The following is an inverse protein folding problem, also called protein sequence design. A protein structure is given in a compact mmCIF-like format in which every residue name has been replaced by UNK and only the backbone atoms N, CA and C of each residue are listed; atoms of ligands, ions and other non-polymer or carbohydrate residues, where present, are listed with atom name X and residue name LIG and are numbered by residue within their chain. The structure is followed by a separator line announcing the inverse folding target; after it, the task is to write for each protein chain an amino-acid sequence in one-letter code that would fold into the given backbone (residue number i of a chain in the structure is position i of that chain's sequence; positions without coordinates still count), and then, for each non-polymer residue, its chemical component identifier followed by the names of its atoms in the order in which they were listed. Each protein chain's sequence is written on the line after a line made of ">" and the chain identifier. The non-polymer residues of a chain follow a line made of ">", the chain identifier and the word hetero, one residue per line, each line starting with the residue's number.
data_IF_350907235916
#
_entry.id   IF_350907235916
#
_cell.length_a   1.000
_cell.length_b   1.000
_cell.length_c   1.000
_cell.angle_alpha   90.00
_cell.angle_beta   90.00
_cell.angle_gamma   90.00
#
_symmetry.space_group_name_H-M   'P 1'
#
loop_
_entity.id
_entity.type
_entity.pdbx_description
1 polymer ?
#
# COMPACT_ATOMS: atom_id res chain seq x y z
N UNK A 1 -22.46 21.43 32.61
CA UNK A 1 -21.69 21.56 32.55
C UNK A 1 -20.31 19.86 32.26
N UNK A 2 -19.91 20.26 31.33
CA UNK A 2 -19.53 18.91 30.72
C UNK A 2 -18.01 18.83 31.13
N UNK A 3 -17.87 18.25 31.91
CA UNK A 3 -16.26 17.87 32.20
C UNK A 3 -15.31 17.35 30.96
N UNK A 4 -14.38 17.42 30.35
CA UNK A 4 -13.32 17.07 29.50
C UNK A 4 -12.29 16.78 30.37
N UNK A 5 -12.32 15.26 29.44
CA UNK A 5 -11.80 14.14 29.59
C UNK A 5 -10.02 14.57 29.70
N UNK A 6 -9.77 15.04 30.31
CA UNK A 6 -7.90 15.47 29.85
C UNK A 6 -7.47 13.86 29.51
N UNK A 7 -7.07 14.17 28.19
CA UNK A 7 -6.21 13.23 27.36
C UNK A 7 -4.60 13.01 28.12
N UNK A 8 -4.54 12.20 28.73
CA UNK A 8 -3.56 11.91 29.58
C UNK A 8 -3.05 11.47 28.43
N UNK A 9 -1.50 12.40 27.73
CA UNK A 9 -1.01 12.11 26.47
C UNK A 9 0.24 11.24 27.40
N UNK A 10 0.10 9.69 27.00
CA UNK A 10 0.93 8.73 27.65
C UNK A 10 1.73 8.90 26.48
N UNK A 11 2.95 8.77 27.22
CA UNK A 11 4.72 8.90 26.42
C UNK A 11 4.33 7.83 25.17
N UNK A 12 4.68 7.82 23.81
CA UNK A 12 4.51 6.57 22.96
C UNK A 12 5.84 5.37 23.37
N UNK A 13 6.77 5.84 24.20
CA UNK A 13 7.39 4.40 24.66
C UNK A 13 6.94 3.97 25.87
N UNK A 14 6.14 4.48 26.17
CA UNK A 14 5.36 3.66 28.06
C UNK A 14 4.36 3.14 26.72
N UNK A 15 3.31 3.12 25.99
CA UNK A 15 2.56 2.41 25.32
C UNK A 15 3.34 1.57 24.39
N UNK A 16 4.30 1.94 23.74
CA UNK A 16 4.85 0.49 22.27
C UNK A 16 6.00 0.20 22.94
N UNK A 17 6.04 0.57 24.11
CA UNK A 17 7.57 -0.08 24.05
C UNK A 17 7.49 -0.88 25.75
N UNK A 18 7.36 -0.22 26.06
CA UNK A 18 6.70 -0.86 27.70
C UNK A 18 5.49 -1.67 28.02
N UNK A 19 4.26 -0.94 27.99
CA UNK A 19 3.20 -1.57 28.25
C UNK A 19 3.18 -3.41 27.63
N UNK A 20 3.20 -3.93 26.48
CA UNK A 20 3.61 -5.29 25.86
C UNK A 20 4.90 -5.86 27.00
N UNK A 21 5.49 -5.23 27.16
CA UNK A 21 6.72 -5.67 28.05
C UNK A 21 6.36 -5.72 29.79
N UNK A 22 5.14 -5.29 30.00
CA UNK A 22 5.32 -5.86 31.35
C UNK A 22 4.88 -6.80 32.44
N UNK A 23 3.89 -7.64 31.44
CA UNK A 23 3.82 -9.22 31.49
C UNK A 23 4.91 -9.86 31.53
N UNK A 24 6.07 -9.71 31.14
CA UNK A 24 7.33 -10.32 30.92
C UNK A 24 8.52 -10.33 32.45
N UNK A 25 8.60 -8.69 32.36
CA UNK A 25 10.13 -8.01 33.09
C UNK A 25 9.36 -8.03 34.46
N UNK A 26 9.36 -7.74 35.47
CA UNK A 26 8.70 -7.44 36.86
C UNK A 26 9.99 -6.48 37.23
N UNK A 27 11.09 -6.96 37.26
CA UNK A 27 12.27 -5.99 38.40
C UNK A 27 13.26 -5.22 37.13
N UNK A 28 13.40 -3.33 37.50
CA UNK A 28 14.28 -2.62 36.79
C UNK A 28 15.28 -3.15 37.71
N UNK A 29 16.65 -2.78 36.73
CA UNK A 29 17.83 -2.64 37.00
C UNK A 29 18.22 -1.51 37.81
N UNK A 30 18.51 -1.39 38.87
CA UNK A 30 18.92 0.26 39.42
C UNK A 30 17.79 0.40 41.05
N UNK A 31 18.26 1.50 41.67
CA UNK A 31 17.55 1.94 42.91
C UNK A 31 15.84 2.28 42.64
N UNK A 32 15.42 2.85 41.53
CA UNK A 32 14.08 3.15 41.44
C UNK A 32 13.86 3.06 39.81
N UNK A 33 12.86 2.49 39.49
CA UNK A 33 12.00 2.11 38.47
C UNK A 33 11.59 3.59 38.09
N UNK A 34 11.19 4.24 38.71
CA UNK A 34 10.84 5.61 38.31
C UNK A 34 12.16 5.81 37.51
N UNK A 35 13.08 6.20 37.67
CA UNK A 35 14.25 6.94 37.35
C UNK A 35 14.80 5.70 36.28
N UNK A 36 14.54 4.08 36.02
CA UNK A 36 14.90 3.47 35.16
C UNK A 36 14.08 4.02 33.89
N UNK A 37 12.48 4.28 33.91
CA UNK A 37 11.55 4.71 32.78
C UNK A 37 11.83 5.91 32.62
N UNK A 38 12.31 6.70 33.48
CA UNK A 38 12.25 8.05 33.17
C UNK A 38 13.97 7.73 32.04
N UNK A 39 14.86 7.38 31.93
CA UNK A 39 16.31 7.36 31.00
C UNK A 39 15.20 6.28 30.21
N UNK A 40 14.29 5.54 29.99
CA UNK A 40 14.19 4.60 28.86
C UNK A 40 13.36 5.97 28.32
N UNK A 41 12.48 6.60 28.18
CA UNK A 41 11.39 7.22 27.92
C UNK A 41 12.15 8.27 26.97
N UNK A 42 13.30 9.20 27.66
CA UNK A 42 14.50 9.65 26.93
C UNK A 42 15.02 9.54 26.10
N UNK A 43 15.80 7.86 25.95
CA UNK A 43 16.63 7.34 25.15
C UNK A 43 16.06 6.85 23.93
N UNK A 44 14.66 6.24 24.13
CA UNK A 44 13.70 6.04 23.24
C UNK A 44 12.84 6.94 22.08
N UNK A 45 12.79 8.47 22.76
CA UNK A 45 11.99 9.21 21.95
C UNK A 45 12.18 9.29 20.67
N UNK A 46 13.16 9.20 20.32
CA UNK A 46 13.12 9.40 18.73
C UNK A 46 13.35 8.28 17.59
N UNK A 47 12.48 7.52 17.96
CA UNK A 47 12.11 5.97 17.54
C UNK A 47 10.43 6.40 17.27
N UNK A 48 10.18 5.83 15.89
CA UNK A 48 8.40 5.42 15.27
C UNK A 48 8.25 4.32 16.02
N UNK A 49 6.73 4.89 16.26
CA UNK A 49 5.95 3.50 16.80
C UNK A 49 5.83 2.06 16.24
N UNK A 50 6.19 2.02 15.13
CA UNK A 50 6.79 0.75 14.03
C UNK A 50 8.09 0.39 14.82
N UNK A 51 9.01 1.02 14.68
CA UNK A 51 10.35 0.37 15.62
C UNK A 51 10.44 0.01 16.67
N UNK A 52 9.24 0.91 17.64
CA UNK A 52 9.23 0.54 19.09
C UNK A 52 8.56 -0.63 19.48
N UNK A 53 7.28 -1.12 18.82
CA UNK A 53 6.82 -2.19 18.49
C UNK A 53 7.90 -3.23 18.19
N UNK A 54 7.97 -3.28 16.94
CA UNK A 54 9.42 -4.44 16.69
C UNK A 54 10.31 -4.44 17.56
N UNK A 55 10.90 -3.59 18.35
CA UNK A 55 12.23 -3.49 19.40
C UNK A 55 11.43 -4.05 20.38
N UNK A 56 10.06 -4.04 20.80
CA UNK A 56 9.77 -4.51 22.35
C UNK A 56 9.60 -6.32 21.84
N UNK A 57 9.07 -6.46 20.51
CA UNK A 57 9.03 -8.07 20.43
C UNK A 57 10.19 -8.93 20.29
N UNK A 58 11.20 -8.20 20.31
CA UNK A 58 12.85 -8.44 19.74
C UNK A 58 13.23 -8.85 20.86
N UNK A 59 13.05 -7.58 22.17
CA UNK A 59 13.46 -7.63 23.39
C UNK A 59 12.82 -9.05 24.53
N UNK A 60 11.38 -8.88 24.08
CA UNK A 60 10.58 -10.10 24.54
C UNK A 60 11.41 -11.45 23.94
N UNK A 61 11.37 -11.71 22.68
CA UNK A 61 11.60 -13.16 22.41
C UNK A 61 13.25 -13.25 22.78
N UNK A 62 14.17 -12.50 22.80
CA UNK A 62 15.47 -12.77 24.04
C UNK A 62 15.22 -12.23 25.07
N UNK A 63 14.30 -12.41 26.05
CA UNK A 63 14.46 -12.51 27.83
C UNK A 63 14.58 -13.93 28.30
N UNK A 64 15.30 -13.78 28.94
CA UNK A 64 16.27 -14.50 29.25
C UNK A 64 15.78 -14.94 31.25
N UNK A 65 15.78 -13.64 31.43
CA UNK A 65 15.26 -13.56 32.94
C UNK A 65 14.36 -12.34 33.16
N UNK A 66 13.11 -12.44 34.09
CA UNK A 66 12.45 -11.20 34.58
C UNK A 66 12.41 -9.95 34.92
N UNK A 67 14.37 -9.45 34.72
CA UNK A 67 14.69 -8.16 34.71
C UNK A 67 14.82 -7.49 33.67
N UNK A 68 14.25 -6.17 33.94
CA UNK A 68 14.38 -5.71 32.87
C UNK A 68 15.76 -5.53 32.08
N UNK A 69 15.89 -5.23 30.94
CA UNK A 69 16.99 -5.03 30.19
C UNK A 69 17.42 -3.84 30.53
N UNK A 70 18.84 -3.10 30.38
CA UNK A 70 19.79 -2.06 30.89
C UNK A 70 19.08 -1.08 29.77
N UNK A 71 19.20 0.41 29.80
CA UNK A 71 18.47 1.26 28.91
C UNK A 71 19.09 1.22 27.59
N UNK A 72 20.87 0.91 27.47
CA UNK A 72 21.41 0.67 26.40
C UNK A 72 20.90 -0.17 25.11
N UNK A 73 20.92 -1.70 25.68
CA UNK A 73 20.37 -2.74 25.26
C UNK A 73 18.87 -2.45 24.61
N UNK A 74 17.88 -2.33 25.22
CA UNK A 74 16.64 -1.20 24.15
C UNK A 74 17.03 -0.51 23.07
N UNK A 75 17.61 0.48 23.66
CA UNK A 75 18.13 0.81 22.14
C UNK A 75 19.15 0.66 21.44
N UNK A 76 19.91 -0.35 21.70
CA UNK A 76 20.34 -1.15 20.46
C UNK A 76 19.07 -1.92 20.04
N UNK A 77 18.22 -2.57 20.95
CA UNK A 77 17.05 -3.25 19.81
C UNK A 77 16.24 -2.53 18.87
N UNK A 78 16.13 -1.33 19.26
CA UNK A 78 15.53 0.13 18.51
C UNK A 78 16.17 0.25 17.33
N UNK A 79 17.79 0.22 17.66
CA UNK A 79 18.30 0.40 16.23
C UNK A 79 18.29 -0.65 14.97
N UNK A 80 18.66 -2.07 15.84
CA UNK A 80 18.72 -3.15 14.76
C UNK A 80 17.21 -2.90 14.51
N UNK A 81 16.35 -3.08 14.93
CA UNK A 81 15.13 -3.14 14.26
C UNK A 81 14.86 -2.05 13.30
N UNK A 82 15.54 -0.66 13.38
CA UNK A 82 15.61 0.46 12.69
C UNK A 82 16.30 0.13 11.15
N UNK A 83 17.50 -0.29 11.28
CA UNK A 83 18.18 -0.74 10.42
C UNK A 83 17.66 -2.19 9.95
N UNK A 84 16.65 -2.91 10.07
CA UNK A 84 16.26 -4.09 9.55
C UNK A 84 15.06 -3.62 8.26
N UNK A 85 14.40 -2.59 9.10
CA UNK A 85 12.86 -2.25 8.94
C UNK A 85 13.52 -0.99 7.34
N UNK A 86 14.72 -0.39 7.68
CA UNK A 86 15.44 0.35 6.23
C UNK A 86 16.17 -0.45 5.42
N UNK A 87 16.72 -1.42 5.39
CA UNK A 87 17.10 -2.78 4.60
C UNK A 87 16.49 -3.38 3.64
N UNK A 88 14.92 -4.00 4.35
CA UNK A 88 13.57 -4.18 4.15
C UNK A 88 13.43 -3.31 3.22
N UNK A 89 13.10 -2.30 3.51
CA UNK A 89 12.06 -1.27 2.36
C UNK A 89 13.30 -0.78 1.06
N UNK A 90 14.61 -0.93 1.30
CA UNK A 90 15.55 -0.78 0.16
C UNK A 90 15.62 -1.85 -0.36
N UNK A 91 15.15 -3.32 0.07
CA UNK A 91 15.28 -4.76 -0.72
C UNK A 91 14.08 -4.25 -1.38
N UNK A 92 12.81 -3.79 -0.96
CA UNK A 92 11.79 -3.75 -1.76
C UNK A 92 11.63 -3.00 -2.89
N UNK A 93 12.07 -1.93 -2.64
CA UNK A 93 12.79 -0.88 -3.66
C UNK A 93 13.54 -1.24 -4.57
N UNK A 94 14.51 -2.25 -3.95
CA UNK A 94 15.29 -2.43 -5.23
C UNK A 94 14.67 -3.71 -6.19
N UNK A 95 13.80 -4.51 -5.36
CA UNK A 95 13.09 -5.66 -6.03
C UNK A 95 12.34 -5.30 -6.79
N UNK A 96 11.31 -4.14 -6.55
CA UNK A 96 10.55 -3.14 -7.68
C UNK A 96 11.29 -2.03 -8.69
N UNK A 97 12.34 -2.12 -8.61
CA UNK A 97 13.10 -1.49 -9.75
C UNK A 97 13.32 -2.22 -10.44
N UNK A 98 14.13 -3.44 -10.25
CA UNK A 98 14.87 -5.17 -11.27
C UNK A 98 13.78 -5.93 -11.94
N UNK A 99 12.84 -5.63 -11.30
CA UNK A 99 11.45 -6.03 -12.27
C UNK A 99 11.36 -5.01 -13.56
N UNK A 100 11.52 -4.71 -14.51
CA UNK A 100 11.46 -4.90 -15.77
C UNK A 100 10.13 -5.91 -15.99
N UNK A 101 9.02 -4.89 -15.54
CA UNK A 101 7.67 -5.81 -15.39
C UNK A 101 7.38 -6.53 -16.66
N UNK A 102 6.99 -7.24 -16.27
CA UNK A 102 6.45 -8.31 -18.08
C UNK A 102 5.95 -7.18 -19.36
N UNK A 103 6.32 -7.35 -20.42
CA UNK A 103 5.69 -6.71 -21.62
C UNK A 103 4.28 -6.37 -21.67
N UNK A 104 3.54 -5.82 -21.76
CA UNK A 104 1.87 -5.28 -21.67
C UNK A 104 1.53 -6.33 -22.41
N UNK A 105 1.87 -6.82 -23.95
CA UNK A 105 1.43 -8.24 -24.50
C UNK A 105 1.45 -9.14 -24.03
N UNK A 106 2.42 -9.86 -23.09
CA UNK A 106 2.89 -11.02 -22.54
C UNK A 106 1.70 -10.84 -21.19
N UNK A 107 1.43 -9.39 -20.97
CA UNK A 107 0.81 -9.77 -19.78
C UNK A 107 -1.10 -9.87 -19.81
N UNK A 108 -1.39 -9.90 -21.02
CA UNK A 108 -2.40 -9.85 -21.87
C UNK A 108 -2.71 -11.15 -22.63
N UNK A 109 -1.68 -11.85 -23.21
CA UNK A 109 -1.31 -13.26 -23.55
C UNK A 109 -1.55 -14.45 -21.64
N UNK A 110 -1.35 -13.82 -20.69
CA UNK A 110 -1.20 -14.76 -19.91
C UNK A 110 -2.79 -14.51 -19.16
N UNK A 111 -3.36 -13.18 -19.21
CA UNK A 111 -4.81 -13.07 -18.59
C UNK A 111 -5.87 -14.21 -19.52
N UNK A 112 -5.45 -14.17 -21.07
CA UNK A 112 -6.22 -14.28 -22.05
C UNK A 112 -6.46 -15.70 -21.69
N UNK A 113 -5.02 -16.16 -21.64
CA UNK A 113 -4.84 -17.96 -21.72
C UNK A 113 -5.47 -18.68 -20.31
N UNK A 114 -5.83 -17.79 -18.86
CA UNK A 114 -5.86 -17.94 -17.73
C UNK A 114 -7.29 -18.35 -17.53
N UNK A 115 -7.83 -16.74 -17.87
CA UNK A 115 -8.98 -16.66 -17.17
C UNK A 115 -9.37 -15.09 -17.91
N UNK A 116 -10.16 -15.71 -19.21
CA UNK A 116 -10.71 -14.60 -20.42
C UNK A 116 -11.78 -13.93 -19.91
N UNK A 117 -12.56 -14.69 -19.30
CA UNK A 117 -13.56 -13.94 -18.46
C UNK A 117 -13.93 -12.94 -17.47
N UNK A 118 -12.55 -12.94 -16.78
CA UNK A 118 -11.92 -12.02 -15.90
C UNK A 118 -11.23 -10.43 -16.71
N UNK A 119 -10.89 -11.18 -18.09
CA UNK A 119 -10.27 -9.96 -18.38
C UNK A 119 -11.59 -8.98 -19.44
N UNK A 120 -12.47 -9.67 -19.92
CA UNK A 120 -13.43 -9.05 -20.16
C UNK A 120 -14.52 -8.50 -19.03
N UNK A 121 -14.94 -9.32 -18.03
CA UNK A 121 -15.55 -8.54 -16.74
C UNK A 121 -14.19 -6.89 -16.25
N UNK A 122 -13.48 -7.13 -16.44
CA UNK A 122 -12.17 -5.99 -16.03
C UNK A 122 -12.13 -4.36 -17.10
N UNK A 123 -12.77 -5.25 -18.32
CA UNK A 123 -12.94 -4.23 -19.40
C UNK A 123 -14.19 -3.51 -19.46
N UNK A 124 -15.37 -4.54 -19.02
CA UNK A 124 -16.57 -3.91 -18.71
C UNK A 124 -16.66 -2.81 -16.90
N UNK A 125 -15.86 -3.07 -16.56
CA UNK A 125 -15.73 -2.45 -14.70
C UNK A 125 -14.77 -1.31 -14.51
N UNK A 126 -13.97 -1.09 -16.10
CA UNK A 126 -13.10 0.08 -16.23
C UNK A 126 -11.89 -0.18 -15.22
N UNK A 127 -11.56 -1.32 -15.28
CA UNK A 127 -10.43 -1.54 -14.17
C UNK A 127 -9.28 -2.73 -14.70
N UNK A 128 -9.46 -2.82 -16.15
CA UNK A 128 -8.41 -4.06 -16.80
C UNK A 128 -6.73 -3.09 -16.74
N UNK A 129 -6.53 -1.70 -16.56
CA UNK A 129 -5.36 -1.13 -16.33
C UNK A 129 -4.92 -1.77 -15.35
N UNK A 130 -5.68 -2.18 -14.17
CA UNK A 130 -4.97 -1.77 -12.72
C UNK A 130 -5.00 -3.53 -12.69
N UNK A 131 -5.12 -4.48 -13.34
CA UNK A 131 -5.27 -5.84 -13.30
C UNK A 131 -3.71 -6.35 -14.41
N UNK A 132 -3.98 -5.54 -15.26
CA UNK A 132 -2.71 -5.86 -16.38
C UNK A 132 -1.71 -5.14 -15.04
N UNK A 133 -1.56 -4.15 -14.78
CA UNK A 133 -0.31 -3.91 -13.65
C UNK A 133 -0.08 -5.10 -12.82
N UNK A 134 -1.33 -5.45 -12.17
CA UNK A 134 -0.82 -6.58 -11.18
C UNK A 134 0.05 -7.66 -11.63
N UNK A 135 -0.63 -7.97 -12.95
CA UNK A 135 -0.31 -9.30 -13.73
C UNK A 135 1.00 -8.73 -14.09
N UNK A 136 1.52 -7.62 -14.41
CA UNK A 136 2.65 -6.82 -14.75
C UNK A 136 4.11 -7.17 -13.68
N UNK A 137 3.81 -7.03 -12.61
CA UNK A 137 4.23 -6.65 -11.16
C UNK A 137 4.27 -8.14 -10.42
N UNK A 138 3.22 -9.41 -10.73
CA UNK A 138 3.74 -10.33 -9.81
C UNK A 138 3.18 -11.49 -10.50
N UNK A 139 3.61 -11.47 -11.75
CA UNK A 139 3.89 -12.59 -12.75
C UNK A 139 2.58 -13.50 -12.51
N UNK A 140 1.75 -13.36 -11.78
CA UNK A 140 0.41 -14.57 -12.46
C UNK A 140 -0.92 -13.72 -12.29
N UNK A 141 -1.94 -14.67 -12.10
CA UNK A 141 -3.14 -13.97 -11.54
C UNK A 141 -3.51 -13.84 -10.73
N UNK A 142 -4.49 -12.50 -9.89
CA UNK A 142 -5.09 -11.96 -8.79
C UNK A 142 -5.45 -13.15 -8.50
N UNK A 143 -5.69 -13.59 -6.96
CA UNK A 143 -7.02 -14.22 -6.09
C UNK A 143 -7.86 -13.44 -6.02
N UNK A 144 -9.03 -13.96 -5.46
CA UNK A 144 -10.83 -13.22 -5.37
C UNK A 144 -10.96 -12.09 -4.45
N UNK A 145 -9.97 -11.94 -3.12
CA UNK A 145 -9.76 -10.74 -2.51
C UNK A 145 -8.44 -9.94 -3.23
N UNK A 146 -7.75 -10.06 -3.63
CA UNK A 146 -7.04 -9.21 -4.96
C UNK A 146 -7.78 -8.74 -5.78
N UNK A 147 -8.35 -9.16 -6.73
CA UNK A 147 -9.51 -8.33 -7.23
C UNK A 147 -10.41 -7.39 -7.49
N UNK A 148 -11.17 -7.86 -5.81
CA UNK A 148 -12.21 -6.84 -5.07
C UNK A 148 -11.07 -5.50 -4.99
N UNK A 149 -9.89 -5.78 -4.16
CA UNK A 149 -9.25 -4.64 -3.88
C UNK A 149 -8.61 -3.52 -5.08
N UNK A 150 -8.46 -4.59 -6.23
CA UNK A 150 -8.15 -3.90 -7.40
C UNK A 150 -9.42 -3.27 -8.01
N UNK A 151 -10.66 -3.62 -7.83
CA UNK A 151 -11.98 -3.39 -8.17
C UNK A 151 -12.47 -1.77 -7.34
N UNK A 152 -12.30 -2.37 -6.29
CA UNK A 152 -12.51 -0.72 -5.23
C UNK A 152 -11.44 0.33 -5.92
N UNK A 153 -10.29 0.15 -6.12
CA UNK A 153 -9.31 0.60 -6.21
C UNK A 153 -9.88 2.16 -7.24
N UNK A 154 -10.04 1.00 -8.47
CA UNK A 154 -10.55 1.71 -9.68
C UNK A 154 -12.00 2.34 -9.30
N UNK A 155 -12.85 2.29 -8.98
CA UNK A 155 -13.90 3.07 -8.54
C UNK A 155 -13.14 4.65 -8.03
N UNK A 156 -12.51 4.23 -6.68
CA UNK A 156 -11.90 5.42 -5.63
C UNK A 156 -11.05 6.01 -6.87
N UNK A 157 -10.45 5.80 -7.62
CA UNK A 157 -9.91 6.55 -8.91
C UNK A 157 -10.20 7.35 -9.75
N UNK A 158 -11.77 6.31 -10.03
CA UNK A 158 -12.68 7.67 -11.08
C UNK A 158 -13.06 8.52 -10.87
N UNK A 159 -14.02 8.15 -9.01
CA UNK A 159 -14.02 9.37 -8.17
C UNK A 159 -13.55 10.57 -8.11
N UNK A 160 -12.01 9.94 -7.84
CA UNK A 160 -11.17 10.89 -7.54
C UNK A 160 -11.19 12.18 -8.40
N UNK A 161 -10.35 11.43 -10.11
CA UNK A 161 -10.59 12.28 -11.29
C UNK A 161 -11.67 13.22 -11.96
N UNK A 162 -12.99 12.11 -11.46
CA UNK A 162 -14.00 13.44 -11.62
C UNK A 162 -14.51 14.62 -10.77
N UNK A 163 -14.08 14.72 -9.47
CA UNK A 163 -13.81 15.25 -8.54
C UNK A 163 -12.54 16.27 -8.57
N UNK A 164 -11.46 15.87 -9.63
CA UNK A 164 -10.28 16.84 -10.20
C UNK A 164 -11.18 17.68 -11.28
N UNK A 165 -11.59 16.87 -12.36
CA UNK A 165 -12.12 17.56 -13.08
C UNK A 165 -13.40 18.71 -12.87
N UNK A 166 -14.17 18.54 -11.94
CA UNK A 166 -15.25 19.48 -11.89
C UNK A 166 -14.47 20.52 -10.81
N UNK A 167 -13.40 19.93 -10.25
CA UNK A 167 -12.95 21.67 -9.41
C UNK A 167 -12.06 22.26 -10.47
N UNK A 168 -11.61 21.66 -11.68
CA UNK A 168 -10.65 22.23 -12.21
C UNK A 168 -11.96 22.94 -13.76
N UNK A 169 -12.98 22.25 -13.56
CA UNK A 169 -13.68 23.20 -14.58
C UNK A 169 -14.63 24.67 -13.56
N UNK A 170 -14.68 24.35 -12.37
CA UNK A 170 -15.01 25.42 -11.46
C UNK A 170 -14.51 26.37 -11.56
N UNK A 171 -13.36 26.27 -11.18
CA UNK A 171 -11.92 27.19 -11.40
C UNK A 171 -11.65 27.80 -12.45
N UNK A 172 -11.86 27.14 -13.50
CA UNK A 172 -12.29 28.11 -14.79
C UNK A 172 -13.17 29.05 -15.46
N UNK A 173 -14.29 28.32 -15.38
CA UNK A 173 -15.99 28.67 -15.21
C UNK A 173 -16.48 29.18 -14.43
N UNK A 174 -16.25 28.95 -12.78
CA UNK A 174 -16.93 29.43 -12.02
C UNK A 174 -18.48 28.53 -11.54
N UNK A 175 -19.37 29.04 -11.36
CA UNK A 175 -21.15 28.79 -11.02
C UNK A 175 -21.31 28.05 -12.52
N UNK A 176 -21.39 28.31 -13.42
CA UNK A 176 -21.72 28.33 -14.99
C UNK A 176 -20.40 26.74 -15.71
N UNK A 177 -21.02 25.97 -14.98
CA UNK A 177 -19.75 24.77 -15.49
C UNK A 177 -20.93 23.58 -16.14
N UNK A 178 -22.22 23.60 -16.34
CA UNK A 178 -22.98 23.08 -17.40
C UNK A 178 -22.58 23.25 -18.70
N UNK A 179 -21.96 21.79 -19.17
CA UNK A 179 -22.52 21.41 -20.18
C UNK A 179 -21.24 22.17 -21.09
N UNK A 180 -19.80 22.45 -19.90
CA UNK A 180 -18.50 22.85 -20.61
C UNK A 180 -17.71 21.43 -20.34
N UNK A 181 -16.82 21.52 -20.98
CA UNK A 181 -15.51 20.77 -21.02
C UNK A 181 -14.19 21.19 -20.95
N UNK A 182 -13.10 21.02 -20.08
CA UNK A 182 -11.99 21.50 -20.21
C UNK A 182 -11.63 21.86 -21.48
N UNK A 183 -10.39 22.59 -21.44
CA UNK A 183 -10.00 22.58 -22.70
C UNK A 183 -8.77 21.35 -23.14
N UNK A 184 -8.34 21.04 -23.89
CA UNK A 184 -7.59 20.01 -24.60
C UNK A 184 -6.02 20.23 -23.76
N UNK A 185 -5.62 21.27 -23.79
CA UNK A 185 -4.12 22.05 -23.72
C UNK A 185 -4.23 22.00 -21.85
N UNK A 186 -5.38 21.52 -20.69
CA UNK A 186 -5.69 22.03 -19.49
C UNK A 186 -4.71 20.89 -18.79
N UNK A 187 -3.83 20.59 -18.03
CA UNK A 187 -3.20 19.53 -17.04
C UNK A 187 -4.18 18.76 -17.03
N UNK A 188 -5.25 18.43 -16.50
CA UNK A 188 -6.23 17.74 -15.94
C UNK A 188 -6.95 16.80 -17.16
N UNK A 189 -6.94 17.74 -18.26
CA UNK A 189 -7.67 16.76 -19.27
C UNK A 189 -6.98 16.26 -20.06
N UNK A 190 -5.74 16.40 -20.07
CA UNK A 190 -4.54 15.43 -20.60
C UNK A 190 -4.25 14.65 -19.78
N UNK A 191 -4.27 14.46 -18.89
CA UNK A 191 -4.14 13.35 -17.57
C UNK A 191 -5.58 12.64 -18.09
N UNK A 192 -6.40 12.89 -17.83
CA UNK A 192 -7.82 12.27 -17.84
C UNK A 192 -7.83 11.53 -19.18
N UNK A 193 -7.64 12.04 -20.62
CA UNK A 193 -7.08 11.33 -21.60
C UNK A 193 -6.13 10.26 -21.81
N UNK A 194 -5.41 10.34 -21.33
CA UNK A 194 -4.01 9.52 -21.11
C UNK A 194 -4.63 8.29 -19.82
N UNK A 195 -5.45 8.11 -19.27
CA UNK A 195 -6.03 7.54 -18.35
C UNK A 195 -6.79 6.55 -19.46
N UNK A 196 -7.78 7.51 -20.09
CA UNK A 196 -8.89 6.68 -21.02
C UNK A 196 -8.58 6.05 -22.53
N UNK A 197 -6.81 6.39 -23.00
CA UNK A 197 -6.57 6.12 -23.74
C UNK A 197 -5.78 4.92 -23.57
N UNK A 198 -5.18 4.93 -22.22
CA UNK A 198 -4.57 3.73 -21.76
C UNK A 198 -5.86 2.38 -21.44
N UNK A 199 -6.86 2.69 -21.11
CA UNK A 199 -8.01 1.99 -20.94
C UNK A 199 -8.16 1.22 -21.80
N UNK A 200 -8.09 2.19 -23.09
CA UNK A 200 -9.09 1.87 -24.20
C UNK A 200 -7.60 0.68 -24.99
N UNK A 201 -6.53 1.49 -25.16
CA UNK A 201 -5.34 0.09 -25.78
C UNK A 201 -5.74 -0.87 -25.03
N UNK A 202 -5.68 -0.98 -23.52
CA UNK A 202 -6.12 -2.51 -23.13
C UNK A 202 -7.32 -3.17 -23.81
N UNK A 203 -8.44 -2.48 -23.42
CA UNK A 203 -9.30 -3.38 -24.10
C UNK A 203 -9.47 -3.89 -25.07
N UNK A 204 -8.85 -3.08 -26.43
CA UNK A 204 -8.35 -3.60 -27.85
C UNK A 204 -7.40 -4.72 -27.49
N UNK A 205 -6.62 -4.59 -26.97
CA UNK A 205 -5.70 -5.96 -26.80
C UNK A 205 -6.40 -7.23 -26.03
N UNK A 206 -6.97 -7.11 -25.18
CA UNK A 206 -7.70 -7.55 -24.95
C UNK A 206 -8.65 -8.42 -25.53
N UNK A 207 -9.57 -7.62 -26.24
CA UNK A 207 -10.62 -8.35 -27.36
C UNK A 207 -9.82 -9.15 -28.70
N UNK A 208 -8.48 -8.34 -28.78
CA UNK A 208 -7.96 -8.99 -30.04
C UNK A 208 -7.24 -10.48 -30.17
N UNK A 209 -6.75 -10.43 -28.28
CA UNK A 209 -6.39 -11.95 -28.12
C UNK A 209 -7.37 -12.91 -27.76
N UNK A 210 -8.76 -12.33 -27.29
CA UNK A 210 -9.49 -13.24 -26.99
C UNK A 210 -10.03 -13.96 -28.21
N UNK A 211 -10.45 -13.05 -29.71
CA UNK A 211 -10.80 -13.08 -31.20
C UNK A 211 -9.85 -14.23 -31.72
N UNK A 212 -8.70 -14.44 -31.42
CA UNK A 212 -7.46 -14.88 -31.79
C UNK A 212 -7.34 -16.20 -31.19
N UNK A 213 -7.81 -16.22 -29.99
CA UNK A 213 -8.01 -17.61 -29.02
C UNK A 213 -9.39 -18.41 -29.85
N UNK A 214 -10.51 -18.01 -29.63
CA UNK A 214 -11.33 -18.55 -30.27
C UNK A 214 -10.85 -19.32 -31.86
N UNK A 215 -10.64 -18.42 -32.72
CA UNK A 215 -10.19 -18.75 -33.97
C UNK A 215 -9.45 -20.36 -33.92
N UNK A 216 -8.72 -20.30 -32.84
CA UNK A 216 -7.57 -21.59 -32.60
C UNK A 216 -8.15 -22.91 -32.11
N UNK A 217 -8.96 -22.74 -31.47
CA UNK A 217 -9.95 -23.75 -30.95
C UNK A 217 -11.14 -24.37 -31.73
N UNK A 218 -11.70 -23.44 -32.66
CA UNK A 218 -12.49 -23.95 -33.90
C UNK A 218 -11.57 -24.72 -35.12
N UNK A 219 -10.08 -24.50 -35.01
CA UNK A 219 -9.59 -25.41 -36.25
C UNK A 219 -9.15 -26.64 -36.17
N UNK A 220 -8.84 -27.37 -34.39
CA UNK A 220 -8.98 -28.96 -33.68
C UNK A 220 -10.06 -29.41 -33.82
N UNK A 221 -11.19 -29.31 -34.68
CA UNK A 221 -12.57 -29.49 -34.35
C UNK A 221 -12.90 -30.18 -35.67
N UNK A 222 -11.83 -30.07 -36.77
CA UNK A 222 -12.33 -30.52 -38.20
C UNK A 222 -11.66 -31.82 -38.33
#
# INVERSE_FOLDING_TARGET
>A
MGAAAAQTSTHPVLQFFVAPLRGTFSRTPGASDKEYFADLCTRLSGFDERILRGASDRVFRKAASQTWPLPPKCVEACEETARETYTRTKRDRVLNKAAVGLPEDAAVRILVAEDMNLGLRACNGDWQGDLIDFIKRNHRMPDVCECEGLIVAAIARSQRLHKQEQAALNGLFGRDVSGRVLPDNHPVKIMLNAFTARRERFATMIAQNVLKTDTNEGAHHV
#
